data_IF_650090988325
#
_entry.id   IF_650090988325
#
_cell.length_a   1.000
_cell.length_b   1.000
_cell.length_c   1.000
_cell.angle_alpha   90.00
_cell.angle_beta   90.00
_cell.angle_gamma   90.00
#
_symmetry.space_group_name_H-M   'P 1'
#
loop_
_entity.id
_entity.type
_entity.pdbx_description
1 polymer ?
#
# COMPACT_ATOMS: atom_id res chain seq x y z
N UNK A 1 -9.22 -12.26 9.27
CA UNK A 1 -8.67 -13.12 10.50
C UNK A 1 -9.91 -12.29 11.89
N UNK A 2 -10.69 -12.57 12.07
CA UNK A 2 -11.24 -12.50 13.43
C UNK A 2 -10.78 -12.79 14.51
N UNK A 3 -10.41 -11.95 15.26
CA UNK A 3 -10.07 -11.92 17.01
C UNK A 3 -10.32 -13.56 17.58
N UNK A 4 -11.44 -13.77 17.79
CA UNK A 4 -11.46 -14.65 18.71
C UNK A 4 -11.71 -16.17 17.88
N UNK A 5 -11.51 -16.36 16.66
CA UNK A 5 -11.50 -17.02 15.65
C UNK A 5 -10.09 -17.98 15.08
N UNK A 6 -8.89 -16.72 15.09
CA UNK A 6 -7.76 -16.96 14.33
C UNK A 6 -7.15 -17.28 15.10
N UNK A 7 -7.18 -17.50 17.07
CA UNK A 7 -6.21 -18.03 17.56
C UNK A 7 -6.04 -19.14 17.78
N UNK A 8 -4.68 -19.34 18.18
CA UNK A 8 -4.42 -20.99 17.99
C UNK A 8 -5.14 -22.17 18.77
N UNK A 9 -5.91 -21.73 20.16
CA UNK A 9 -6.97 -22.58 20.60
C UNK A 9 -8.03 -23.04 19.06
N UNK A 10 -8.19 -22.31 18.13
CA UNK A 10 -9.52 -22.17 17.20
C UNK A 10 -9.31 -22.42 15.89
N UNK A 11 -7.35 -22.05 15.74
CA UNK A 11 -7.12 -22.17 14.11
C UNK A 11 -5.58 -23.11 14.57
N UNK A 12 -5.84 -24.37 15.12
CA UNK A 12 -4.73 -24.59 15.36
C UNK A 12 -3.40 -24.70 13.92
N UNK A 13 -3.56 -24.95 13.34
CA UNK A 13 -2.90 -24.62 11.54
C UNK A 13 -2.21 -23.90 11.25
N UNK A 14 -1.22 -24.23 10.36
CA UNK A 14 -0.23 -23.29 10.15
C UNK A 14 -0.95 -21.70 9.13
N UNK A 15 -2.04 -22.07 8.64
CA UNK A 15 -2.69 -21.17 7.57
C UNK A 15 -2.65 -19.55 8.12
N UNK A 16 -3.15 -19.59 9.40
CA UNK A 16 -3.30 -18.27 9.97
C UNK A 16 -1.65 -17.22 10.20
N UNK A 17 -0.46 -18.30 10.33
CA UNK A 17 0.81 -17.82 10.62
C UNK A 17 1.42 -17.14 9.23
N UNK A 18 1.22 -18.21 8.28
CA UNK A 18 1.11 -17.93 6.55
C UNK A 18 0.55 -16.70 6.16
N UNK A 19 -0.68 -16.22 6.59
CA UNK A 19 -1.80 -15.23 6.61
C UNK A 19 -0.61 -13.60 7.00
N UNK A 20 -0.25 -13.77 8.36
CA UNK A 20 0.18 -13.19 9.08
C UNK A 20 1.25 -12.49 8.51
N UNK A 21 2.76 -13.48 8.06
CA UNK A 21 3.55 -13.17 7.53
C UNK A 21 3.37 -12.74 5.85
N UNK A 22 2.31 -13.32 5.17
CA UNK A 22 2.66 -13.02 4.14
C UNK A 22 1.84 -11.64 3.58
N UNK A 23 0.73 -10.88 4.74
CA UNK A 23 0.30 -9.57 4.13
C UNK A 23 1.32 -8.54 5.34
N UNK A 24 2.65 -9.20 6.27
CA UNK A 24 2.93 -8.03 6.68
C UNK A 24 4.49 -7.79 6.16
N UNK A 25 4.64 -8.31 5.38
CA UNK A 25 5.73 -8.64 4.22
C UNK A 25 4.97 -7.57 2.93
N UNK A 26 3.96 -8.18 2.06
CA UNK A 26 3.26 -7.15 1.35
C UNK A 26 3.16 -5.92 1.78
N UNK A 27 2.47 -5.72 3.35
CA UNK A 27 2.01 -4.38 3.63
C UNK A 27 3.29 -3.38 3.70
N UNK A 28 4.79 -3.73 3.74
CA UNK A 28 5.71 -3.28 3.87
C UNK A 28 6.19 -3.07 2.63
N UNK A 29 5.66 -3.60 1.62
CA UNK A 29 6.16 -3.22 -0.10
C UNK A 29 5.35 -2.28 -0.45
N UNK A 30 4.17 -2.50 0.00
CA UNK A 30 2.94 -1.73 -0.54
C UNK A 30 3.11 0.02 -0.39
N UNK A 31 3.47 -0.33 1.22
CA UNK A 31 3.83 1.24 1.88
C UNK A 31 5.04 2.16 1.03
N UNK A 32 6.09 1.14 0.74
CA UNK A 32 7.47 1.63 0.46
C UNK A 32 7.07 2.25 -1.31
N UNK A 33 6.07 1.70 -2.24
CA UNK A 33 5.32 1.55 -3.53
C UNK A 33 4.63 2.77 -3.32
N UNK A 34 3.42 3.41 -2.87
CA UNK A 34 2.99 4.59 -2.11
C UNK A 34 3.66 5.79 -1.92
N UNK A 35 4.67 5.80 -1.18
CA UNK A 35 5.69 6.58 -0.88
C UNK A 35 6.24 7.25 -2.24
N UNK A 36 7.03 6.05 -2.71
CA UNK A 36 7.93 6.26 -4.33
C UNK A 36 6.97 6.98 -5.24
N UNK A 37 5.51 6.27 -5.52
CA UNK A 37 4.82 7.25 -6.03
C UNK A 37 4.79 8.64 -5.89
N UNK A 38 4.03 8.90 -4.55
CA UNK A 38 4.07 10.03 -4.32
C UNK A 38 5.27 11.43 -4.43
N UNK A 39 6.43 10.77 -3.95
CA UNK A 39 7.29 11.70 -3.89
C UNK A 39 8.21 11.48 -5.74
N UNK A 40 7.77 10.42 -6.70
CA UNK A 40 7.91 11.24 -7.89
C UNK A 40 6.76 12.00 -8.79
N UNK A 41 5.94 12.14 -7.82
CA UNK A 41 4.53 12.77 -8.62
C UNK A 41 4.87 14.65 -8.61
N UNK A 42 5.28 14.60 -6.97
CA UNK A 42 5.85 15.74 -6.19
C UNK A 42 6.78 16.09 -6.93
N UNK A 43 7.77 15.22 -7.17
CA UNK A 43 9.40 15.81 -7.06
C UNK A 43 9.99 15.59 -8.49
N UNK A 44 9.52 14.42 -9.26
CA UNK A 44 10.11 14.52 -10.73
C UNK A 44 8.82 15.04 -11.88
N UNK A 45 8.58 15.68 -11.72
CA UNK A 45 7.23 16.15 -13.17
C UNK A 45 8.03 17.06 -13.87
N UNK A 46 7.67 17.16 -15.34
CA UNK A 46 8.62 17.64 -16.06
C UNK A 46 8.32 19.17 -16.04
N UNK A 47 9.27 20.02 -16.19
CA UNK A 47 9.39 21.92 -16.51
C UNK A 47 7.86 22.41 -17.00
N UNK A 48 7.58 23.03 -16.27
CA UNK A 48 5.91 23.63 -16.96
C UNK A 48 4.78 23.46 -16.32
N UNK A 49 4.89 21.97 -15.72
CA UNK A 49 3.71 21.08 -15.26
C UNK A 49 3.91 21.77 -14.16
N UNK A 50 2.38 22.04 -13.55
CA UNK A 50 2.03 23.31 -12.70
C UNK A 50 0.94 21.39 -12.33
N UNK A 51 0.84 22.09 -10.37
CA UNK A 51 -0.07 20.41 -10.09
C UNK A 51 -1.58 20.53 -10.32
N UNK A 52 -2.44 21.27 -10.77
CA UNK A 52 -3.16 21.87 -11.14
C UNK A 52 -3.27 21.33 -12.58
N UNK A 53 -2.14 21.16 -13.07
CA UNK A 53 -2.17 21.01 -15.03
C UNK A 53 -2.00 19.44 -14.92
N UNK A 54 -2.04 18.85 -14.14
CA UNK A 54 -1.63 17.58 -13.86
C UNK A 54 -2.95 16.33 -14.52
N UNK A 55 -2.84 15.38 -15.81
CA UNK A 55 -3.95 14.60 -15.66
C UNK A 55 -4.85 14.49 -14.68
N UNK A 56 -6.11 13.66 -14.39
CA UNK A 56 -6.63 13.41 -12.99
C UNK A 56 -6.51 11.75 -12.72
N UNK A 57 -5.45 11.34 -13.94
CA UNK A 57 -4.79 9.99 -13.74
C UNK A 57 -3.97 9.79 -12.52
N UNK A 58 -3.23 11.16 -12.48
CA UNK A 58 -2.31 11.38 -11.65
C UNK A 58 -2.84 11.96 -10.58
N UNK A 59 -3.70 12.48 -10.37
CA UNK A 59 -4.20 13.12 -9.39
C UNK A 59 -5.01 11.79 -8.69
N UNK A 60 -6.01 11.29 -9.20
CA UNK A 60 -6.84 9.70 -8.71
C UNK A 60 -5.39 9.20 -8.09
N UNK A 61 -4.25 8.59 -9.25
CA UNK A 61 -2.80 8.08 -8.02
C UNK A 61 -2.39 8.74 -6.85
N UNK A 62 -2.18 10.48 -7.22
CA UNK A 62 -1.54 10.67 -5.69
C UNK A 62 -2.45 10.51 -4.54
N UNK A 63 -4.24 10.68 -4.73
CA UNK A 63 -5.09 10.50 -3.69
C UNK A 63 -4.77 9.08 -2.70
N UNK A 64 -4.50 8.19 -4.05
CA UNK A 64 -4.87 6.64 -3.81
C UNK A 64 -4.04 6.29 -2.93
N UNK A 65 -2.63 6.82 -3.35
CA UNK A 65 -0.95 6.19 -2.34
C UNK A 65 -1.05 7.35 -1.12
#
# INVERSE_FOLDING_TARGET
AYPPLSGILASPGVGVDYYIWALQVAGVGTLLSGVNLIVTIVKMRAPGMDLMKMPVFTWTSLCTN
#
